data_IF_492861223712
#
_entry.id   IF_492861223712
#
_cell.length_a   1.000
_cell.length_b   1.000
_cell.length_c   1.000
_cell.angle_alpha   90.00
_cell.angle_beta   90.00
_cell.angle_gamma   90.00
#
_symmetry.space_group_name_H-M   'P 1'
#
loop_
_entity.id
_entity.type
_entity.pdbx_description
1 polymer ?
#
# COMPACT_ATOMS: atom_id res chain seq x y z
N UNK A 1 -3.40 13.40 24.42
CA UNK A 1 -3.05 12.42 23.25
C UNK A 1 -3.29 13.13 21.88
N UNK A 2 -2.41 13.24 20.53
CA UNK A 2 -2.77 13.14 19.52
C UNK A 2 -4.36 13.43 19.05
N UNK A 3 -4.77 12.01 19.36
CA UNK A 3 -6.13 11.94 18.91
C UNK A 3 -7.31 12.27 19.48
N UNK A 4 -6.75 12.42 20.67
CA UNK A 4 -7.81 13.64 21.18
C UNK A 4 -8.18 14.95 20.46
N UNK A 5 -6.90 15.69 20.51
CA UNK A 5 -6.58 17.10 19.58
C UNK A 5 -7.56 16.88 18.15
N UNK A 6 -7.19 15.78 17.34
CA UNK A 6 -7.73 15.57 15.99
C UNK A 6 -9.31 15.71 16.17
N UNK A 7 -9.62 14.89 17.68
CA UNK A 7 -11.29 14.46 17.73
C UNK A 7 -12.20 16.00 17.96
N UNK A 8 -11.53 16.74 18.58
CA UNK A 8 -11.88 18.04 19.57
C UNK A 8 -12.37 18.92 17.74
N UNK A 9 -11.19 18.62 16.76
CA UNK A 9 -11.15 19.53 15.79
C UNK A 9 -12.62 18.52 14.47
N UNK A 10 -13.69 18.24 14.57
CA UNK A 10 -14.16 16.73 14.33
C UNK A 10 -13.79 16.04 13.87
N UNK A 11 -12.32 15.30 13.37
CA UNK A 11 -12.14 14.57 12.85
C UNK A 11 -12.77 13.32 13.41
N UNK A 12 -12.83 12.46 12.29
CA UNK A 12 -13.17 10.64 12.99
C UNK A 12 -11.32 9.49 13.17
N UNK A 13 -11.23 9.64 13.80
CA UNK A 13 -10.14 9.43 14.88
C UNK A 13 -10.05 7.76 15.05
N UNK A 14 -9.66 6.71 14.63
CA UNK A 14 -9.13 5.42 14.77
C UNK A 14 -7.71 4.89 15.06
N UNK A 15 -7.41 4.52 16.05
CA UNK A 15 -6.19 3.70 16.60
C UNK A 15 -5.77 2.47 16.01
N UNK A 16 -4.84 1.76 15.68
CA UNK A 16 -4.67 0.44 15.16
C UNK A 16 -3.89 -0.07 16.94
N UNK A 17 -3.80 -0.99 17.72
CA UNK A 17 -3.19 -1.92 18.54
C UNK A 17 -2.19 -1.83 18.27
N UNK A 18 -2.17 -2.82 16.98
CA UNK A 18 -0.84 -3.13 16.41
C UNK A 18 -0.75 -2.70 15.06
N UNK A 19 -1.32 -2.91 13.95
CA UNK A 19 -0.91 -3.18 12.47
C UNK A 19 -1.71 -1.12 12.15
N UNK A 20 -1.27 -0.40 11.69
CA UNK A 20 -1.40 0.93 11.17
C UNK A 20 -2.02 0.42 10.27
N UNK A 21 -0.82 0.35 9.15
CA UNK A 21 -1.36 0.13 7.79
C UNK A 21 -2.48 -1.14 7.46
N UNK A 22 -2.43 -1.97 8.09
CA UNK A 22 -3.45 -3.13 7.77
C UNK A 22 -5.10 -2.15 8.16
N UNK A 23 -4.93 -1.27 9.12
CA UNK A 23 -6.17 -1.01 9.54
C UNK A 23 -6.64 0.49 8.78
N UNK A 24 -5.39 1.36 7.92
CA UNK A 24 -6.09 2.06 7.13
C UNK A 24 -6.10 1.91 5.84
N UNK A 25 -5.60 0.44 5.25
CA UNK A 25 -5.76 0.27 4.28
C UNK A 25 -7.33 -0.42 4.05
N UNK A 26 -7.94 -1.10 5.57
CA UNK A 26 -9.01 -1.55 5.52
C UNK A 26 -10.05 -0.86 5.69
N UNK A 27 -9.86 0.28 6.03
CA UNK A 27 -10.70 1.44 6.34
C UNK A 27 -11.08 1.99 4.84
N UNK A 28 -9.92 2.29 3.97
CA UNK A 28 -10.12 2.57 2.43
C UNK A 28 -11.11 2.05 1.99
N UNK A 29 -10.69 0.84 2.38
CA UNK A 29 -11.81 -0.23 1.26
C UNK A 29 -12.93 -0.06 1.71
N UNK A 30 -13.39 -0.07 3.18
CA UNK A 30 -14.93 0.44 3.33
C UNK A 30 -15.45 1.27 3.26
N UNK A 31 -14.43 2.66 3.15
CA UNK A 31 -15.25 3.99 2.87
C UNK A 31 -15.22 3.97 1.40
N UNK A 32 -14.57 3.20 0.46
CA UNK A 32 -14.56 3.18 -0.91
C UNK A 32 -15.93 2.96 -1.76
N UNK A 33 -16.79 1.94 -0.94
CA UNK A 33 -18.15 0.90 -1.38
C UNK A 33 -19.18 2.24 -1.03
N UNK A 34 -19.35 3.12 -0.56
CA UNK A 34 -19.80 4.23 -0.45
C UNK A 34 -19.46 5.76 -1.11
N UNK A 35 -18.36 5.93 -1.70
CA UNK A 35 -18.06 6.46 -1.73
C UNK A 35 -17.26 6.85 -3.33
N UNK A 36 -17.25 7.44 -4.51
CA UNK A 36 -16.47 7.68 -5.25
C UNK A 36 -14.83 7.80 -5.60
N UNK A 37 -14.68 8.02 -4.25
CA UNK A 37 -12.80 8.19 -4.52
C UNK A 37 -12.22 8.18 -2.71
N UNK A 38 -11.02 7.87 -2.88
CA UNK A 38 -10.23 7.48 -1.48
C UNK A 38 -9.40 7.82 -1.62
N UNK A 39 -8.48 8.83 -0.98
CA UNK A 39 -7.03 9.14 -1.22
C UNK A 39 -6.89 8.47 0.38
N UNK A 40 -5.72 7.85 0.32
CA UNK A 40 -4.79 7.34 1.57
C UNK A 40 -3.57 8.02 1.59
N UNK A 41 -3.74 8.62 2.58
CA UNK A 41 -2.13 10.21 2.57
C UNK A 41 -0.98 8.85 3.70
N UNK A 42 0.16 9.22 3.01
CA UNK A 42 0.92 8.21 3.82
C UNK A 42 2.61 8.38 3.15
N UNK A 43 3.79 8.28 3.77
CA UNK A 43 5.16 8.42 3.46
C UNK A 43 5.58 7.34 2.96
N UNK A 44 4.60 6.33 4.31
CA UNK A 44 5.32 4.55 4.15
C UNK A 44 5.11 3.99 2.88
N UNK A 45 5.97 3.22 2.20
CA UNK A 45 5.77 2.51 0.59
C UNK A 45 4.92 1.09 1.33
N UNK A 46 4.77 0.98 2.21
CA UNK A 46 4.02 -0.30 2.77
C UNK A 46 2.22 -0.30 2.68
N UNK A 47 2.16 0.88 2.80
CA UNK A 47 0.39 1.56 2.15
C UNK A 47 0.44 0.95 0.73
N UNK A 48 1.14 1.71 0.09
CA UNK A 48 1.01 1.62 -1.94
C UNK A 48 0.82 -0.15 -2.03
N UNK A 49 2.11 -0.89 -1.02
CA UNK A 49 2.11 -2.71 -1.77
C UNK A 49 0.75 -3.22 -1.11
N UNK A 50 -0.04 -2.87 0.18
CA UNK A 50 -1.06 -3.44 0.79
C UNK A 50 -2.20 -3.12 -0.13
N UNK A 51 -2.27 -2.03 -0.68
CA UNK A 51 -3.26 -1.33 -1.74
C UNK A 51 -3.37 -2.00 -2.78
N UNK A 52 -1.94 -2.01 -3.57
CA UNK A 52 -2.10 -3.03 -4.97
C UNK A 52 -2.43 -4.56 -4.44
N UNK A 53 -2.18 -5.36 -3.42
CA UNK A 53 -2.51 -6.68 -3.08
C UNK A 53 -4.22 -6.56 -3.00
N UNK A 54 -4.32 -5.64 -2.63
CA UNK A 54 -5.60 -5.88 -1.82
C UNK A 54 -7.11 -5.09 -2.70
N UNK A 55 -6.69 -4.41 -3.83
CA UNK A 55 -7.42 -3.78 -4.53
C UNK A 55 -7.07 -3.88 -5.68
N UNK A 56 -7.98 -3.33 -7.22
CA UNK A 56 -7.68 -3.14 -8.62
C UNK A 56 -8.71 -1.67 -8.86
N UNK A 57 -9.23 -1.06 -8.07
CA UNK A 57 -10.05 0.12 -7.74
C UNK A 57 -9.26 1.20 -8.32
N UNK A 58 -9.82 1.86 -9.12
CA UNK A 58 -9.76 3.14 -9.72
C UNK A 58 -9.33 3.83 -8.89
N UNK A 59 -10.62 3.64 -7.67
CA UNK A 59 -11.07 4.82 -6.92
C UNK A 59 -10.22 4.86 -5.62
N UNK A 60 -9.45 4.06 -5.07
CA UNK A 60 -8.38 4.22 -4.23
C UNK A 60 -7.00 4.49 -4.83
N UNK A 61 -6.84 5.49 -3.88
CA UNK A 61 -5.56 6.49 -4.91
C UNK A 61 -4.28 6.74 -3.48
N UNK A 62 -3.21 6.29 -3.15
CA UNK A 62 -2.25 6.76 -2.44
C UNK A 62 -1.62 8.00 -2.49
N UNK A 63 -1.46 8.89 -2.19
CA UNK A 63 -1.20 10.17 -2.09
C UNK A 63 0.50 10.20 -1.33
N UNK A 64 1.65 10.00 -1.44
CA UNK A 64 2.77 9.89 -1.11
C UNK A 64 3.03 11.74 -0.92
N UNK A 65 3.39 12.13 0.39
CA UNK A 65 3.49 13.93 -0.09
C UNK A 65 4.92 14.09 -0.61
N UNK A 66 5.27 14.62 -0.96
CA UNK A 66 6.76 15.05 -1.31
C UNK A 66 7.47 15.53 -0.54
N UNK A 67 8.60 15.86 0.08
CA UNK A 67 9.91 16.20 0.86
C UNK A 67 10.65 17.72 0.50
N UNK A 68 10.59 18.57 1.05
CA UNK A 68 11.33 19.81 0.22
C UNK A 68 10.82 20.18 -0.97
N UNK A 69 11.28 20.06 -1.98
CA UNK A 69 11.44 20.73 -3.47
C UNK A 69 10.86 19.72 -4.18
N UNK A 70 10.57 18.21 -3.50
CA UNK A 70 10.09 16.81 -4.47
C UNK A 70 8.44 17.29 -4.31
N UNK A 71 7.78 17.30 -5.40
CA UNK A 71 6.21 17.64 -5.64
C UNK A 71 5.39 16.10 -5.07
N UNK A 72 4.35 16.01 -4.85
CA UNK A 72 3.29 15.09 -4.56
C UNK A 72 3.22 14.16 -5.18
N UNK A 73 3.41 12.65 -5.11
CA UNK A 73 3.85 11.62 -5.91
C UNK A 73 1.95 10.78 -5.56
N UNK A 74 0.78 10.40 -6.43
CA UNK A 74 -0.03 9.76 -6.84
C UNK A 74 0.37 8.91 -7.29
N UNK A 75 0.02 7.50 -6.47
CA UNK A 75 -0.28 5.90 -7.21
C UNK A 75 -1.85 5.47 -6.81
N UNK A 76 -2.18 4.53 -8.20
CA UNK A 76 -3.07 3.59 -8.17
C UNK A 76 -2.92 2.70 -8.66
N UNK A 77 -3.63 1.33 -7.93
CA UNK A 77 -3.17 0.01 -8.22
C UNK A 77 -3.66 -0.15 -9.29
N UNK A 78 -4.78 0.32 -9.93
CA UNK A 78 -4.78 -0.47 -11.40
C UNK A 78 -4.48 0.65 -12.67
N UNK A 79 -3.34 1.57 -12.64
CA UNK A 79 -2.42 2.34 -13.11
C UNK A 79 -1.16 1.61 -13.51
N UNK A 80 -0.94 0.73 -12.04
CA UNK A 80 0.39 0.15 -11.59
C UNK A 80 0.75 -0.99 -13.15
N UNK A 81 1.75 -0.48 -13.91
CA UNK A 81 1.71 -1.65 -15.11
C UNK A 81 2.14 -2.96 -14.50
N UNK A 82 2.08 -3.38 -13.93
CA UNK A 82 1.78 -5.00 -13.01
C UNK A 82 1.60 -5.97 -13.68
N UNK A 83 2.17 -7.06 -14.18
CA UNK A 83 1.78 -8.37 -14.36
C UNK A 83 0.65 -8.38 -13.60
N UNK A 84 -0.47 -9.32 -13.99
CA UNK A 84 -1.08 -9.78 -13.06
C UNK A 84 -0.49 -10.78 -11.93
N UNK A 85 0.27 -12.20 -12.57
CA UNK A 85 0.76 -13.01 -11.65
C UNK A 85 1.73 -12.35 -10.85
N UNK A 86 2.65 -11.34 -10.92
CA UNK A 86 2.92 -9.96 -9.99
C UNK A 86 2.53 -9.94 -8.87
N UNK A 87 1.45 -9.21 -9.36
CA UNK A 87 0.48 -8.61 -8.34
C UNK A 87 -0.56 -9.53 -7.45
N UNK A 88 -0.96 -10.95 -8.39
CA UNK A 88 -1.19 -12.04 -7.08
C UNK A 88 -0.15 -12.24 -6.22
N UNK A 89 1.41 -12.30 -6.19
CA UNK A 89 2.19 -12.66 -5.54
C UNK A 89 2.71 -11.35 -4.88
N UNK A 90 2.30 -10.26 -4.82
CA UNK A 90 2.94 -9.06 -4.66
C UNK A 90 4.02 -8.72 -3.48
N UNK A 91 2.78 -9.13 -2.47
CA UNK A 91 3.23 -9.52 -0.38
C UNK A 91 4.06 -10.42 -0.59
N UNK A 92 4.60 -11.52 -0.97
CA UNK A 92 5.04 -12.66 -1.26
C UNK A 92 6.40 -12.11 -1.97
N UNK A 93 6.17 -11.25 -3.03
CA UNK A 93 7.93 -10.41 -3.56
C UNK A 93 8.24 -9.95 -2.48
N UNK A 94 7.36 -8.91 -2.01
CA UNK A 94 7.91 -7.80 -1.13
C UNK A 94 8.81 -8.29 0.35
N UNK A 95 7.85 -9.38 0.78
CA UNK A 95 8.48 -10.18 1.74
C UNK A 95 9.79 -10.69 1.50
N UNK A 96 10.35 -11.25 0.18
CA UNK A 96 11.16 -11.84 -0.30
C UNK A 96 12.83 -10.50 -0.49
N UNK A 97 11.86 -9.42 -0.69
CA UNK A 97 13.10 -8.63 -1.19
C UNK A 97 13.45 -7.63 -0.09
N UNK A 98 13.03 -8.11 0.93
CA UNK A 98 13.19 -7.18 2.32
C UNK A 98 12.08 -6.42 2.57
N UNK A 99 11.41 -6.30 3.75
CA UNK A 99 10.88 -5.29 4.36
C UNK A 99 11.55 -4.82 5.45
N UNK A 100 10.72 -3.75 5.73
CA UNK A 100 11.59 -2.47 7.06
C UNK A 100 12.36 -3.23 7.92
N UNK A 101 11.96 -4.32 8.32
CA UNK A 101 12.50 -5.31 9.42
C UNK A 101 12.78 -6.53 8.90
N UNK A 102 13.34 -6.99 7.88
CA UNK A 102 13.25 -8.12 7.46
C UNK A 102 14.61 -7.95 6.32
N UNK A 103 15.93 -8.81 6.43
CA UNK A 103 16.44 -8.64 5.70
C UNK A 103 16.24 -9.51 4.45
N UNK A 104 16.53 -8.74 3.12
CA UNK A 104 16.26 -8.80 1.89
C UNK A 104 17.29 -10.69 1.28
N UNK A 105 16.54 -11.88 0.84
CA UNK A 105 17.39 -12.81 0.10
C UNK A 105 18.80 -12.32 -0.64
N UNK A 106 19.88 -12.32 -0.54
CA UNK A 106 20.98 -12.07 -1.13
C UNK A 106 20.81 -12.35 -2.50
N UNK A 107 20.87 -11.80 -3.64
CA UNK A 107 20.99 -12.09 -5.14
C UNK A 107 19.74 -13.24 -5.06
N UNK A 108 18.94 -13.36 -4.49
CA UNK A 108 17.51 -14.03 -4.88
C UNK A 108 16.19 -13.78 -6.08
N UNK A 109 16.22 -12.22 -5.57
CA UNK A 109 14.95 -11.52 -6.11
C UNK A 109 14.18 -12.02 -7.61
N UNK A 110 15.74 -11.30 -8.12
CA UNK A 110 15.64 -11.82 -9.69
C UNK A 110 15.18 -13.36 -10.59
N UNK A 111 16.02 -14.56 -9.39
CA UNK A 111 15.80 -15.47 -9.86
C UNK A 111 14.19 -16.11 -9.43
N UNK A 112 13.95 -15.34 -8.17
CA UNK A 112 12.20 -15.26 -8.19
C UNK A 112 11.52 -14.91 -8.63
N UNK A 113 11.92 -14.04 -9.63
CA UNK A 113 10.95 -13.29 -10.61
C UNK A 113 10.78 -14.42 -11.81
N UNK A 114 11.95 -14.45 -11.71
CA UNK A 114 11.90 -15.62 -13.01
C UNK A 114 10.97 -16.41 -12.69
N UNK A 115 11.06 -17.31 -11.73
CA UNK A 115 10.20 -18.75 -11.54
C UNK A 115 8.78 -18.16 -12.18
N UNK A 116 8.06 -17.32 -11.06
CA UNK A 116 7.14 -16.50 -11.42
C UNK A 116 6.90 -16.36 -12.91
N UNK A 117 7.54 -16.14 -13.67
CA UNK A 117 7.39 -15.67 -14.97
C UNK A 117 7.25 -16.76 -15.79
N UNK A 118 7.83 -18.13 -15.38
CA UNK A 118 8.18 -19.42 -16.01
C UNK A 118 7.17 -20.36 -15.80
N UNK A 119 6.47 -20.11 -14.64
CA UNK A 119 5.38 -21.26 -14.54
C UNK A 119 3.79 -20.28 -14.46
N UNK A 120 3.22 -20.16 -15.53
CA UNK A 120 2.16 -19.71 -15.92
C UNK A 120 1.01 -20.80 -14.80
N UNK A 121 0.86 -20.44 -13.75
CA UNK A 121 0.16 -20.94 -12.42
C UNK A 121 -1.36 -20.06 -13.10
#
# INVERSE_FOLDING_TARGET
>A
MLSVKFQNEDFVVKQAEEYADYLIIKSALEIEKRSQCVVVVGEDIDLLVIIAASTNSENIIFLKPGRGKTEDALYCAATMSIALQIRDNVLFLYAFSGYDTISALFRQVKKFINVLNCNKL
#
